data_IF_713353181567
#
_entry.id   IF_713353181567
#
_cell.length_a   1.000
_cell.length_b   1.000
_cell.length_c   1.000
_cell.angle_alpha   90.00
_cell.angle_beta   90.00
_cell.angle_gamma   90.00
#
_symmetry.space_group_name_H-M   'P 1'
#
loop_
_entity.id
_entity.type
_entity.pdbx_description
1 polymer ?
#
# COMPACT_ATOMS: atom_id res chain seq x y z
N UNK A 1 -78.71 -30.35 53.34
CA UNK A 1 -78.03 -29.35 54.06
C UNK A 1 -77.18 -28.21 52.47
N UNK A 2 -77.39 -27.57 52.74
CA UNK A 2 -77.11 -26.34 51.36
C UNK A 2 -75.65 -26.40 51.74
N UNK A 3 -74.57 -26.52 51.17
CA UNK A 3 -72.74 -26.03 51.23
C UNK A 3 -73.29 -24.31 51.35
N UNK A 4 -72.64 -24.13 52.29
CA UNK A 4 -72.40 -22.02 52.41
C UNK A 4 -71.71 -21.86 51.16
N UNK A 5 -72.34 -20.90 50.64
CA UNK A 5 -71.79 -20.29 49.41
C UNK A 5 -70.19 -19.71 49.29
N UNK A 6 -69.80 -19.79 50.83
CA UNK A 6 -68.47 -19.16 51.27
C UNK A 6 -67.20 -20.61 51.04
N UNK A 7 -68.12 -21.42 51.26
CA UNK A 7 -67.39 -22.78 51.07
C UNK A 7 -67.12 -23.44 49.72
N UNK A 8 -67.72 -22.96 48.92
CA UNK A 8 -68.33 -23.87 47.32
C UNK A 8 -67.25 -22.37 46.86
N UNK A 9 -67.11 -21.08 47.29
CA UNK A 9 -66.24 -20.38 46.80
C UNK A 9 -64.29 -20.45 47.05
N UNK A 10 -64.32 -21.03 48.14
CA UNK A 10 -63.06 -21.23 48.80
C UNK A 10 -62.75 -22.57 48.18
N UNK A 11 -63.09 -23.30 48.05
CA UNK A 11 -62.99 -24.82 47.35
C UNK A 11 -62.61 -24.46 45.88
N UNK A 12 -63.37 -23.89 45.00
CA UNK A 12 -63.21 -22.84 43.57
C UNK A 12 -62.00 -22.65 43.73
N UNK A 13 -61.80 -21.87 44.74
CA UNK A 13 -60.28 -21.03 44.52
C UNK A 13 -59.03 -21.75 44.87
N UNK A 14 -58.83 -22.62 45.74
CA UNK A 14 -57.97 -23.74 45.82
C UNK A 14 -57.82 -24.46 45.04
N UNK A 15 -58.92 -24.97 44.39
CA UNK A 15 -58.84 -25.86 43.14
C UNK A 15 -58.24 -25.04 41.86
N UNK A 16 -58.66 -23.87 41.63
CA UNK A 16 -58.09 -22.87 40.34
C UNK A 16 -56.19 -22.55 40.60
N UNK A 17 -56.31 -22.38 41.96
CA UNK A 17 -54.59 -22.19 42.48
C UNK A 17 -53.88 -23.33 41.89
N UNK A 18 -54.32 -24.85 43.07
CA UNK A 18 -53.53 -25.71 42.47
C UNK A 18 -53.58 -26.14 40.92
N UNK A 19 -54.41 -25.86 40.00
CA UNK A 19 -54.65 -25.60 38.64
C UNK A 19 -53.71 -24.79 37.94
N UNK A 20 -53.62 -23.36 37.84
CA UNK A 20 -52.43 -22.53 37.95
C UNK A 20 -51.28 -23.36 38.44
N UNK A 21 -51.03 -23.85 39.39
CA UNK A 21 -49.62 -23.84 40.26
C UNK A 21 -48.73 -25.32 39.08
N UNK A 22 -49.99 -26.49 38.97
CA UNK A 22 -49.38 -27.68 38.32
C UNK A 22 -49.33 -27.18 36.78
N UNK A 23 -50.66 -26.14 36.38
CA UNK A 23 -49.98 -25.55 35.26
C UNK A 23 -48.67 -24.77 34.86
N UNK A 24 -48.39 -24.00 35.52
CA UNK A 24 -47.20 -23.40 35.78
C UNK A 24 -46.41 -24.19 35.64
N UNK A 25 -45.92 -25.32 36.36
CA UNK A 25 -44.76 -25.79 36.78
C UNK A 25 -44.51 -27.14 35.78
N UNK A 26 -45.82 -27.21 34.44
CA UNK A 26 -45.95 -28.17 33.53
C UNK A 26 -45.33 -27.59 32.61
N UNK A 27 -45.58 -26.07 32.12
CA UNK A 27 -45.41 -25.39 30.95
C UNK A 27 -43.89 -25.33 31.25
N UNK A 28 -43.40 -24.72 32.82
CA UNK A 28 -41.82 -24.10 32.71
C UNK A 28 -41.46 -24.95 33.88
N UNK A 29 -40.93 -25.85 33.31
CA UNK A 29 -39.80 -27.17 34.25
C UNK A 29 -38.99 -26.77 34.62
N UNK A 30 -38.41 -26.45 35.93
CA UNK A 30 -37.74 -25.69 36.81
C UNK A 30 -36.18 -26.58 35.98
N UNK A 31 -35.65 -26.39 34.63
CA UNK A 31 -34.32 -26.77 34.25
C UNK A 31 -33.50 -25.92 34.37
N UNK A 32 -31.71 -26.94 35.08
CA UNK A 32 -31.00 -26.38 35.31
C UNK A 32 -30.79 -25.63 34.11
N UNK A 33 -29.76 -24.19 34.49
CA UNK A 33 -29.68 -23.13 33.34
C UNK A 33 -28.70 -24.02 32.62
N UNK A 34 -27.37 -24.23 33.25
CA UNK A 34 -26.51 -25.33 32.21
C UNK A 34 -26.88 -26.52 32.24
N UNK A 35 -27.82 -26.96 31.22
CA UNK A 35 -28.16 -28.54 30.93
C UNK A 35 -27.04 -29.88 31.05
N UNK A 36 -25.98 -29.73 30.85
CA UNK A 36 -24.47 -30.17 30.18
C UNK A 36 -23.55 -29.58 29.72
N UNK A 37 -22.28 -29.71 30.16
CA UNK A 37 -21.35 -29.68 29.72
C UNK A 37 -19.83 -30.59 29.80
N UNK A 38 -19.45 -30.86 28.66
CA UNK A 38 -18.16 -32.03 28.67
C UNK A 38 -17.12 -31.64 27.36
N UNK A 39 -15.83 -31.93 27.54
CA UNK A 39 -14.99 -32.20 26.48
C UNK A 39 -15.41 -33.96 25.36
N UNK A 40 -14.89 -33.65 24.28
CA UNK A 40 -14.87 -34.61 23.53
C UNK A 40 -14.01 -35.53 24.15
N UNK A 41 -12.93 -34.99 24.01
CA UNK A 41 -11.87 -35.74 24.83
C UNK A 41 -11.22 -34.85 26.25
N UNK A 42 -10.52 -35.56 27.09
CA UNK A 42 -9.77 -35.39 28.23
C UNK A 42 -8.82 -35.20 28.10
N UNK A 43 -7.95 -34.93 27.33
CA UNK A 43 -6.72 -34.66 26.71
C UNK A 43 -6.19 -34.48 25.19
N UNK A 44 -5.94 -33.20 25.09
CA UNK A 44 -5.17 -33.30 23.65
C UNK A 44 -3.53 -33.14 23.63
N UNK A 45 -3.28 -32.60 22.56
CA UNK A 45 -1.84 -32.69 21.97
C UNK A 45 -1.22 -31.61 21.48
N UNK A 46 -1.77 -30.48 21.36
CA UNK A 46 -1.40 -29.27 20.47
C UNK A 46 -0.33 -28.75 19.94
N UNK A 47 0.57 -29.67 18.81
CA UNK A 47 1.37 -29.65 18.02
C UNK A 47 1.52 -29.47 17.00
N UNK A 48 0.64 -29.65 16.48
CA UNK A 48 0.12 -29.76 15.12
C UNK A 48 0.45 -30.63 13.83
N UNK A 49 0.12 -31.91 14.63
CA UNK A 49 0.98 -33.05 13.66
C UNK A 49 -0.21 -33.68 12.90
N UNK A 50 -1.52 -33.21 13.44
CA UNK A 50 -2.85 -33.85 12.95
C UNK A 50 -3.51 -34.79 14.00
N UNK A 51 -2.85 -34.87 15.03
CA UNK A 51 -3.53 -36.16 16.07
C UNK A 51 -3.66 -35.71 17.53
N UNK A 52 -5.23 -35.32 17.90
CA UNK A 52 -5.61 -35.06 19.44
C UNK A 52 -5.08 -33.91 19.46
N UNK A 53 -4.94 -32.83 18.21
CA UNK A 53 -4.35 -31.54 18.96
C UNK A 53 -6.01 -30.48 18.91
N UNK A 54 -7.38 -30.83 18.74
CA UNK A 54 -8.36 -29.91 19.07
C UNK A 54 -8.97 -30.56 19.87
N UNK A 55 -9.87 -30.34 21.23
CA UNK A 55 -11.25 -31.14 21.08
C UNK A 55 -12.39 -30.39 21.28
N UNK A 56 -13.38 -30.86 21.07
CA UNK A 56 -14.90 -30.18 20.96
C UNK A 56 -15.45 -30.07 22.50
N UNK A 57 -15.54 -28.58 22.81
CA UNK A 57 -16.73 -28.80 24.13
C UNK A 57 -18.08 -28.44 23.57
N UNK A 58 -18.90 -29.34 24.03
CA UNK A 58 -20.41 -29.26 23.72
C UNK A 58 -21.14 -28.77 25.11
N UNK A 59 -21.96 -27.90 25.25
CA UNK A 59 -22.72 -27.44 26.45
C UNK A 59 -23.97 -27.36 26.37
N UNK A 60 -25.23 -27.04 26.91
CA UNK A 60 -26.59 -26.85 26.71
C UNK A 60 -26.80 -25.57 27.71
N UNK A 61 -27.83 -24.39 26.84
CA UNK A 61 -27.75 -23.56 27.97
C UNK A 61 -29.61 -23.59 28.09
N UNK A 62 -30.41 -23.14 29.06
CA UNK A 62 -31.68 -23.19 28.61
C UNK A 62 -32.54 -22.24 28.96
N UNK A 63 -32.08 -20.79 29.61
CA UNK A 63 -32.57 -19.86 29.40
C UNK A 63 -31.13 -18.42 28.87
N UNK A 64 -31.86 -17.60 28.49
CA UNK A 64 -30.71 -16.53 27.80
C UNK A 64 -29.61 -16.19 29.03
N UNK A 65 -28.34 -16.60 28.85
CA UNK A 65 -27.20 -16.17 29.94
C UNK A 65 -26.14 -15.52 29.31
N UNK A 66 -24.92 -15.07 30.01
CA UNK A 66 -24.05 -14.76 29.57
C UNK A 66 -23.06 -15.78 30.23
N UNK A 67 -22.25 -16.48 29.43
CA UNK A 67 -21.62 -17.30 29.20
C UNK A 67 -20.19 -17.32 29.13
N UNK A 68 -19.36 -17.54 30.34
CA UNK A 68 -17.90 -17.90 30.49
C UNK A 68 -17.16 -19.15 30.12
N UNK A 69 -16.22 -19.56 29.93
CA UNK A 69 -15.34 -21.15 29.89
C UNK A 69 -13.76 -20.43 30.26
N UNK A 70 -13.33 -21.02 31.50
CA UNK A 70 -11.94 -20.61 32.10
C UNK A 70 -11.55 -22.17 32.01
N UNK A 71 -10.08 -22.38 32.23
CA UNK A 71 -9.31 -22.98 32.58
C UNK A 71 -8.19 -22.42 33.75
N UNK A 72 -8.60 -23.38 34.80
CA UNK A 72 -8.06 -22.98 35.97
C UNK A 72 -6.51 -23.93 36.21
N UNK A 73 -5.41 -23.92 36.22
CA UNK A 73 -4.28 -24.95 36.75
C UNK A 73 -4.06 -24.98 38.00
N UNK A 74 -3.44 -25.88 38.01
CA UNK A 74 -3.22 -26.41 39.46
C UNK A 74 -2.26 -25.60 40.63
N UNK A 75 -1.51 -24.68 39.97
CA UNK A 75 -1.12 -23.06 41.10
C UNK A 75 -2.27 -22.82 41.00
N UNK A 76 -3.01 -22.12 40.78
CA UNK A 76 -4.66 -21.29 40.48
C UNK A 76 -4.70 -20.44 39.59
N UNK A 77 -3.68 -20.06 38.47
CA UNK A 77 -3.50 -19.48 37.34
C UNK A 77 -4.88 -19.70 36.72
N UNK A 78 -5.40 -18.94 36.08
CA UNK A 78 -7.13 -18.98 34.79
C UNK A 78 -7.05 -18.40 33.85
N UNK A 79 -6.95 -18.90 32.91
CA UNK A 79 -6.62 -18.59 31.42
C UNK A 79 -8.21 -18.58 31.16
N UNK A 80 -8.01 -17.67 30.51
CA UNK A 80 -9.99 -17.40 29.73
C UNK A 80 -9.93 -17.80 28.52
N UNK A 81 -10.93 -18.54 28.41
CA UNK A 81 -11.35 -18.78 26.40
C UNK A 81 -12.58 -18.35 26.20
N UNK A 82 -13.68 -18.16 26.82
CA UNK A 82 -15.00 -16.94 26.55
C UNK A 82 -15.30 -16.61 27.96
N UNK A 83 -15.44 -14.63 27.80
CA UNK A 83 -16.07 -14.04 28.75
C UNK A 83 -17.18 -13.41 28.37
N UNK A 84 -18.10 -13.75 29.21
CA UNK A 84 -19.47 -12.80 29.22
C UNK A 84 -20.27 -13.40 27.39
N UNK A 85 -19.58 -14.18 27.20
CA UNK A 85 -20.75 -14.68 25.84
C UNK A 85 -22.40 -14.52 25.84
N UNK A 86 -22.91 -13.57 25.06
CA UNK A 86 -24.11 -13.76 24.79
C UNK A 86 -24.74 -14.99 24.44
N UNK A 87 -25.54 -15.87 25.11
CA UNK A 87 -26.26 -17.15 24.57
C UNK A 87 -27.62 -17.15 24.82
N UNK A 88 -28.42 -17.79 23.55
CA UNK A 88 -29.84 -17.89 24.09
C UNK A 88 -30.05 -19.27 24.32
N UNK A 89 -31.07 -20.10 24.78
CA UNK A 89 -31.29 -21.65 24.83
C UNK A 89 -31.47 -21.99 23.52
N UNK A 90 -30.39 -23.27 23.92
CA UNK A 90 -29.97 -23.99 22.70
C UNK A 90 -28.77 -24.64 23.28
N UNK A 91 -28.49 -25.97 22.66
CA UNK A 91 -27.43 -26.86 22.42
C UNK A 91 -25.99 -25.90 21.96
N UNK A 92 -24.95 -25.75 22.16
CA UNK A 92 -23.41 -25.09 21.59
C UNK A 92 -22.32 -25.98 21.65
N UNK A 93 -21.58 -25.78 20.52
CA UNK A 93 -19.98 -26.19 20.33
C UNK A 93 -18.92 -25.65 20.37
N UNK A 94 -18.09 -25.88 20.56
CA UNK A 94 -16.86 -25.24 20.16
C UNK A 94 -15.52 -25.60 20.14
N UNK A 95 -15.01 -25.62 19.07
CA UNK A 95 -13.54 -26.65 18.88
C UNK A 95 -12.53 -25.48 20.19
N UNK A 96 -11.56 -26.42 20.27
CA UNK A 96 -10.64 -25.85 21.47
C UNK A 96 -9.45 -26.72 21.40
N UNK A 97 -8.76 -25.96 20.63
CA UNK A 97 -7.10 -26.51 20.60
C UNK A 97 -6.01 -25.48 21.66
N UNK A 98 -6.25 -25.51 22.95
CA UNK A 98 -5.87 -25.02 24.15
C UNK A 98 -4.99 -23.59 23.44
N UNK A 99 -5.36 -22.89 22.72
CA UNK A 99 -5.21 -21.58 22.44
C UNK A 99 -6.00 -20.90 23.22
N UNK A 100 -5.47 -19.57 23.91
CA UNK A 100 -6.57 -18.41 24.20
C UNK A 100 -6.02 -17.26 24.09
N UNK A 101 -6.54 -15.92 24.49
CA UNK A 101 -6.11 -14.89 24.97
C UNK A 101 -4.81 -14.68 24.87
N UNK A 102 -4.33 -13.82 24.59
CA UNK A 102 -2.65 -13.53 25.16
C UNK A 102 -2.36 -13.19 26.36
N UNK A 103 -1.34 -13.82 27.04
CA UNK A 103 -0.54 -13.56 27.89
C UNK A 103 0.74 -13.94 27.68
N UNK A 104 1.74 -13.59 29.09
CA UNK A 104 3.34 -13.45 29.38
C UNK A 104 3.19 -14.57 30.51
N UNK A 105 4.63 -15.07 30.13
CA UNK A 105 5.02 -16.05 31.30
C UNK A 105 6.16 -15.36 32.23
N UNK A 106 6.68 -16.46 33.26
CA UNK A 106 7.82 -15.87 33.83
C UNK A 106 9.27 -15.56 32.73
N UNK A 107 9.64 -15.01 31.94
CA UNK A 107 11.05 -15.19 31.67
C UNK A 107 10.89 -14.74 30.00
N UNK A 108 9.60 -14.53 29.62
CA UNK A 108 9.31 -14.19 28.36
C UNK A 108 10.19 -12.90 28.05
N UNK A 109 11.21 -12.91 26.77
CA UNK A 109 11.19 -12.16 25.59
C UNK A 109 11.03 -11.38 24.60
N UNK A 110 9.85 -12.40 24.34
CA UNK A 110 9.52 -12.17 23.26
C UNK A 110 9.38 -10.54 22.91
N UNK A 111 9.72 -9.90 21.77
CA UNK A 111 9.80 -8.39 21.26
C UNK A 111 8.28 -8.39 20.54
N UNK A 112 7.19 -7.65 21.11
CA UNK A 112 5.91 -7.79 20.17
C UNK A 112 4.86 -7.98 21.41
N UNK A 113 3.23 -8.06 20.71
CA UNK A 113 2.22 -8.00 20.97
C UNK A 113 2.03 -9.74 20.57
N UNK A 114 1.92 -10.05 22.28
CA UNK A 114 1.36 -11.49 21.72
C UNK A 114 0.04 -11.52 22.19
N UNK A 115 -0.66 -11.64 21.27
CA UNK A 115 -2.29 -11.57 20.67
C UNK A 115 -3.23 -13.27 20.90
N UNK A 116 -2.39 -13.86 21.16
CA UNK A 116 -3.27 -15.91 21.19
C UNK A 116 -2.05 -16.62 21.66
N UNK A 117 -1.86 -17.04 22.60
CA UNK A 117 -1.13 -18.39 22.91
C UNK A 117 -1.48 -19.59 23.36
N UNK A 118 -1.30 -20.64 23.31
CA UNK A 118 -1.45 -22.41 23.72
C UNK A 118 -0.88 -21.74 25.33
N UNK A 119 -1.69 -22.38 26.38
CA UNK A 119 -1.62 -22.65 27.54
C UNK A 119 -0.44 -24.03 27.75
N UNK A 120 -0.01 -23.85 28.83
CA UNK A 120 1.12 -24.54 29.16
C UNK A 120 0.79 -26.01 29.15
N UNK A 121 1.19 -27.24 28.95
CA UNK A 121 1.28 -28.78 29.67
C UNK A 121 0.87 -28.68 30.67
N UNK A 122 0.11 -29.63 31.10
CA UNK A 122 -0.67 -29.35 32.54
C UNK A 122 -2.10 -30.01 32.71
N UNK A 123 -2.66 -30.66 34.16
CA UNK A 123 -3.84 -30.39 34.27
C UNK A 123 -4.91 -29.46 34.74
N UNK A 124 -5.67 -29.13 33.86
CA UNK A 124 -6.52 -28.13 33.96
C UNK A 124 -7.87 -27.91 34.14
N UNK A 125 -8.43 -27.64 35.57
CA UNK A 125 -9.81 -27.81 35.92
C UNK A 125 -10.91 -26.75 34.58
N UNK A 126 -11.62 -27.07 34.12
CA UNK A 126 -12.50 -26.10 33.02
C UNK A 126 -13.88 -25.93 34.05
N UNK A 127 -14.52 -24.49 33.81
CA UNK A 127 -15.11 -23.82 34.62
C UNK A 127 -16.08 -22.96 33.54
N UNK A 128 -16.96 -23.87 33.16
CA UNK A 128 -18.23 -23.26 32.25
C UNK A 128 -19.43 -22.61 33.22
N UNK A 129 -18.86 -21.29 33.22
CA UNK A 129 -19.82 -20.43 34.11
C UNK A 129 -21.33 -19.90 33.24
N UNK A 130 -22.65 -19.47 33.93
CA UNK A 130 -23.35 -19.40 32.79
C UNK A 130 -24.36 -18.51 34.33
N UNK A 131 -24.82 -17.30 33.98
CA UNK A 131 -25.30 -15.92 34.53
C UNK A 131 -26.68 -15.85 33.56
N UNK A 132 -27.89 -15.92 34.34
CA UNK A 132 -29.05 -15.91 33.86
C UNK A 132 -29.11 -14.79 33.35
N UNK A 133 -29.65 -13.79 32.21
CA UNK A 133 -29.77 -12.65 31.70
C UNK A 133 -30.57 -11.78 32.35
N UNK A 134 -31.80 -12.27 33.31
CA UNK A 134 -33.11 -11.92 33.79
C UNK A 134 -32.96 -11.73 35.27
N UNK A 135 -32.72 -13.11 35.69
CA UNK A 135 -33.14 -13.21 37.71
C UNK A 135 -31.54 -13.15 37.69
N UNK A 136 -30.49 -12.89 37.03
CA UNK A 136 -29.03 -13.21 37.54
C UNK A 136 -28.31 -14.42 38.39
N UNK A 137 -29.33 -15.45 38.32
CA UNK A 137 -29.20 -16.67 38.77
C UNK A 137 -27.67 -17.34 38.01
N UNK A 138 -26.56 -17.66 38.81
CA UNK A 138 -25.60 -18.42 38.43
C UNK A 138 -25.62 -19.56 38.07
N UNK A 139 -25.21 -20.74 37.33
CA UNK A 139 -25.06 -22.05 37.23
C UNK A 139 -23.24 -22.26 37.08
N UNK A 140 -22.60 -23.37 37.10
CA UNK A 140 -21.65 -23.97 37.21
C UNK A 140 -21.39 -25.29 36.88
N UNK A 141 -20.36 -25.51 35.62
CA UNK A 141 -20.07 -26.88 35.56
C UNK A 141 -18.68 -27.07 35.66
N UNK A 142 -17.83 -27.99 35.85
CA UNK A 142 -16.75 -28.43 36.16
C UNK A 142 -16.16 -29.80 35.80
N UNK A 143 -14.78 -29.81 35.14
CA UNK A 143 -14.32 -31.45 34.52
C UNK A 143 -12.68 -30.85 34.54
N UNK A 144 -12.30 -32.09 33.98
CA UNK A 144 -10.96 -31.73 33.45
C UNK A 144 -10.61 -32.14 32.11
N UNK A 145 -9.73 -31.23 31.69
CA UNK A 145 -8.72 -32.18 30.30
C UNK A 145 -7.07 -30.89 30.61
N UNK A 146 -6.62 -31.97 30.16
CA UNK A 146 -4.95 -32.73 30.23
C UNK A 146 -4.56 -32.13 29.09
N UNK A 147 -3.48 -31.12 29.11
CA UNK A 147 -2.47 -30.50 27.87
C UNK A 147 -1.18 -31.39 27.76
N UNK A 148 -1.20 -31.63 26.70
CA UNK A 148 0.39 -32.35 27.14
C UNK A 148 0.65 -32.35 25.68
N UNK A 149 2.61 -32.46 25.70
CA UNK A 149 3.35 -32.20 24.50
C UNK A 149 2.75 -31.51 23.11
N UNK A 150 2.87 -29.75 24.03
CA UNK A 150 2.06 -28.96 23.08
C UNK A 150 3.47 -27.95 22.91
N UNK A 151 3.08 -27.50 21.83
CA UNK A 151 3.90 -26.47 20.97
C UNK A 151 4.53 -25.29 21.52
N UNK A 152 5.05 -24.91 22.41
CA UNK A 152 4.93 -23.95 23.25
C UNK A 152 5.39 -22.70 22.64
N UNK A 153 6.44 -23.30 21.70
CA UNK A 153 7.58 -22.24 21.40
C UNK A 153 6.61 -20.89 20.29
N UNK A 154 6.58 -19.46 21.05
CA UNK A 154 5.79 -18.52 20.06
C UNK A 154 6.51 -18.62 18.45
N UNK A 155 5.70 -18.04 17.67
CA UNK A 155 5.74 -17.62 16.18
C UNK A 155 6.02 -16.23 16.34
N UNK A 156 7.31 -15.76 17.10
CA UNK A 156 7.99 -14.62 17.06
C UNK A 156 9.07 -13.64 15.81
N UNK A 157 8.33 -12.40 15.77
CA UNK A 157 9.01 -11.49 14.97
C UNK A 157 10.10 -10.70 15.46
N UNK A 158 11.13 -11.08 14.81
CA UNK A 158 11.91 -10.23 15.48
C UNK A 158 12.73 -9.32 14.28
N UNK A 159 13.60 -8.59 14.50
CA UNK A 159 14.33 -7.31 13.39
C UNK A 159 12.84 -6.47 12.44
N UNK A 160 11.83 -6.44 12.89
CA UNK A 160 10.96 -5.78 12.33
C UNK A 160 11.63 -4.29 12.04
N UNK A 161 12.17 -3.53 11.06
CA UNK A 161 12.39 -2.62 10.60
C UNK A 161 12.02 -2.18 9.22
N UNK A 162 11.80 -0.92 8.99
CA UNK A 162 11.80 0.21 8.08
C UNK A 162 13.13 1.03 7.77
N UNK A 163 13.53 0.90 6.43
CA UNK A 163 14.45 1.65 5.92
C UNK A 163 14.09 3.39 6.27
N UNK A 164 12.82 3.52 6.35
CA UNK A 164 12.41 5.16 6.63
C UNK A 164 10.83 5.32 7.13
N UNK A 165 10.99 6.38 7.81
CA UNK A 165 9.31 6.58 8.21
C UNK A 165 8.28 7.09 7.86
N UNK A 166 9.03 8.14 6.71
CA UNK A 166 8.05 8.82 6.13
C UNK A 166 8.43 8.70 4.48
N UNK A 167 8.05 8.41 3.79
CA UNK A 167 7.64 7.94 2.36
C UNK A 167 6.58 8.90 1.31
N UNK A 168 6.96 9.08 0.25
CA UNK A 168 6.34 9.87 -0.84
C UNK A 168 6.03 8.90 -1.83
N UNK A 169 5.00 8.02 -2.50
CA UNK A 169 4.62 7.67 -3.14
C UNK A 169 4.15 8.26 -4.61
N UNK A 170 4.77 9.53 -4.96
CA UNK A 170 4.51 9.97 -6.26
C UNK A 170 4.91 9.88 -7.45
N UNK A 171 6.13 8.91 -7.86
CA UNK A 171 6.57 8.83 -8.93
C UNK A 171 7.78 9.61 -9.00
N UNK A 172 8.08 10.69 -8.32
CA UNK A 172 8.97 11.70 -8.72
C UNK A 172 10.33 11.46 -8.47
N UNK A 173 10.77 10.19 -8.10
CA UNK A 173 12.04 9.25 -7.87
C UNK A 173 12.48 9.43 -6.71
N UNK A 174 12.43 10.00 -5.94
CA UNK A 174 12.77 10.72 -4.03
C UNK A 174 11.45 10.00 -2.96
N UNK A 175 12.02 8.99 -2.20
CA UNK A 175 11.47 8.59 -1.41
C UNK A 175 9.63 7.70 -1.85
N UNK A 176 9.84 7.42 -3.21
CA UNK A 176 8.66 6.48 -3.77
C UNK A 176 8.56 5.24 -2.52
N UNK A 177 9.48 4.65 -2.55
CA UNK A 177 9.37 3.52 -2.00
C UNK A 177 10.21 3.21 -0.23
N UNK A 178 9.21 2.27 0.49
CA UNK A 178 9.85 1.70 1.84
C UNK A 178 10.17 0.62 1.79
N UNK A 179 10.95 -0.04 2.45
CA UNK A 179 11.53 -0.90 2.07
C UNK A 179 11.40 -1.61 3.39
N UNK A 180 10.89 -3.06 3.92
CA UNK A 180 10.49 -3.37 5.25
C UNK A 180 11.49 -4.91 5.46
N UNK A 181 11.51 -5.08 6.52
CA UNK A 181 12.59 -5.94 7.01
C UNK A 181 11.86 -6.83 8.36
N UNK A 182 11.90 -8.13 8.58
CA UNK A 182 11.64 -8.86 9.10
C UNK A 182 12.18 -10.20 9.58
N UNK A 183 12.38 -10.92 10.69
CA UNK A 183 12.57 -12.62 10.71
C UNK A 183 11.45 -13.43 11.57
N UNK A 184 11.67 -14.36 11.13
CA UNK A 184 10.30 -15.30 11.90
C UNK A 184 11.28 -16.29 12.18
N UNK A 185 11.31 -16.56 13.57
CA UNK A 185 12.02 -17.74 14.76
C UNK A 185 11.60 -19.19 14.31
N UNK A 186 10.52 -19.46 13.70
CA UNK A 186 9.76 -20.89 13.27
C UNK A 186 9.09 -20.58 12.46
N UNK A 187 8.67 -21.52 11.43
CA UNK A 187 7.91 -21.74 10.38
C UNK A 187 6.24 -20.88 11.14
N UNK A 188 5.18 -20.51 9.92
CA UNK A 188 4.32 -19.95 10.49
C UNK A 188 3.41 -20.50 9.55
N UNK A 189 2.03 -20.65 9.53
CA UNK A 189 1.26 -20.66 9.07
C UNK A 189 0.50 -19.68 7.84
N UNK A 190 0.81 -18.34 8.62
CA UNK A 190 0.89 -16.84 7.81
C UNK A 190 1.48 -16.28 8.36
N UNK A 191 1.88 -15.18 7.75
CA UNK A 191 2.92 -13.74 7.57
C UNK A 191 2.13 -12.88 6.97
N UNK A 192 1.30 -12.08 7.46
CA UNK A 192 0.67 -10.64 7.13
C UNK A 192 1.07 -9.25 7.40
N UNK A 193 1.46 -8.75 6.27
CA UNK A 193 1.85 -7.09 6.64
C UNK A 193 1.21 -6.42 6.12
N UNK A 194 0.32 -5.23 7.09
CA UNK A 194 -0.59 -4.12 6.41
C UNK A 194 -0.39 -2.55 7.32
N UNK A 195 -0.89 -1.78 6.24
CA UNK A 195 -0.93 -0.32 6.91
C UNK A 195 -2.10 -0.19 7.41
N UNK A 196 -2.19 0.20 8.66
CA UNK A 196 -3.78 0.57 9.18
C UNK A 196 -3.46 1.77 9.35
N UNK A 197 -4.74 2.55 8.66
CA UNK A 197 -4.81 4.08 9.23
C UNK A 197 -5.82 4.13 10.13
N UNK A 198 -6.42 5.75 9.85
CA UNK A 198 -6.89 5.90 11.34
C UNK A 198 -8.48 5.67 11.29
N UNK A 199 -9.19 5.18 10.03
CA UNK A 199 -10.14 4.62 9.78
C UNK A 199 -10.36 3.21 10.11
N UNK A 200 -9.31 2.28 10.03
CA UNK A 200 -9.00 1.22 10.93
C UNK A 200 -9.31 0.17 9.43
N UNK A 201 -9.20 0.81 8.47
CA UNK A 201 -8.86 0.11 7.36
C UNK A 201 -7.26 -0.67 7.09
N UNK A 202 -7.19 -1.69 6.35
CA UNK A 202 -5.88 -2.68 6.78
C UNK A 202 -6.01 -2.96 4.70
N UNK A 203 -4.20 -2.43 4.80
CA UNK A 203 -3.90 -2.11 3.31
C UNK A 203 -2.84 -3.22 3.38
N UNK A 204 -3.02 -4.15 2.64
CA UNK A 204 -2.13 -5.45 2.79
C UNK A 204 -0.37 -4.96 1.59
N UNK A 205 0.18 -5.40 2.42
CA UNK A 205 1.37 -5.16 1.79
C UNK A 205 2.13 -6.74 1.41
N UNK A 206 2.22 -6.83 -0.19
CA UNK A 206 2.71 -7.85 -0.45
C UNK A 206 4.48 -8.26 0.30
N UNK A 207 4.80 -9.81 0.24
CA UNK A 207 6.03 -9.94 0.43
C UNK A 207 6.50 -9.71 -1.04
N UNK A 208 7.93 -9.32 -1.19
CA UNK A 208 8.80 -9.54 -2.48
C UNK A 208 9.28 -11.34 -2.40
N UNK A 209 9.07 -11.70 -4.25
CA UNK A 209 9.16 -13.14 -3.84
C UNK A 209 10.75 -13.16 -3.73
N UNK A 210 11.89 -13.65 -2.47
CA UNK A 210 12.69 -13.89 -1.93
C UNK A 210 13.39 -15.74 -2.29
N UNK A 211 14.39 -16.02 -1.70
CA UNK A 211 14.87 -17.33 -1.97
C UNK A 211 14.12 -18.08 -1.23
N UNK A 212 13.24 -17.32 -0.05
CA UNK A 212 12.36 -18.35 1.04
C UNK A 212 11.05 -18.24 1.02
N UNK A 213 10.24 -19.16 0.97
CA UNK A 213 8.33 -19.23 1.16
C UNK A 213 8.13 -18.34 1.85
N UNK A 214 7.13 -17.85 1.43
CA UNK A 214 6.39 -17.13 2.73
C UNK A 214 5.94 -17.79 4.02
N UNK A 215 6.35 -17.65 5.28
CA UNK A 215 6.01 -17.85 6.22
C UNK A 215 7.20 -19.23 6.89
N UNK A 216 8.05 -19.35 6.45
CA UNK A 216 9.36 -20.13 6.14
C UNK A 216 9.83 -19.40 7.48
N UNK A 217 10.65 -19.91 8.06
CA UNK A 217 11.67 -19.79 9.54
C UNK A 217 12.76 -18.84 8.54
N UNK A 218 13.39 -17.66 9.06
CA UNK A 218 14.21 -16.83 8.72
C UNK A 218 13.89 -15.52 7.91
N UNK A 219 14.89 -14.23 7.43
CA UNK A 219 14.49 -13.33 6.88
C UNK A 219 13.36 -13.07 5.80
N UNK A 220 12.05 -12.23 6.07
CA UNK A 220 11.19 -12.04 5.15
C UNK A 220 11.48 -10.39 4.76
N UNK A 221 11.06 -9.96 3.36
CA UNK A 221 11.50 -8.36 2.73
C UNK A 221 10.20 -8.09 2.28
N UNK A 222 10.23 -6.78 2.35
CA UNK A 222 8.93 -6.12 1.75
C UNK A 222 8.91 -5.06 1.01
N UNK A 223 8.70 -4.59 -0.01
CA UNK A 223 8.71 -3.49 -0.67
C UNK A 223 7.50 -2.70 -1.39
N UNK A 224 7.23 -1.40 -0.77
CA UNK A 224 5.99 -0.80 -0.90
C UNK A 224 6.12 0.71 -1.63
N UNK A 225 5.41 0.71 -2.93
CA UNK A 225 5.53 1.74 -3.35
C UNK A 225 4.00 2.64 -3.50
N UNK A 226 3.31 2.68 -2.50
CA UNK A 226 1.91 3.28 -2.27
C UNK A 226 1.06 1.87 -2.98
N UNK A 227 1.45 1.24 -3.63
CA UNK A 227 0.77 0.21 -4.42
C UNK A 227 0.60 0.41 -6.33
N UNK A 228 1.08 1.29 -6.27
CA UNK A 228 1.11 1.76 -8.23
C UNK A 228 1.24 0.75 -8.90
N UNK A 229 2.66 -0.18 -8.42
CA UNK A 229 3.12 -1.10 -9.63
C UNK A 229 2.28 -2.08 -9.60
N UNK A 230 1.24 -2.28 -8.64
CA UNK A 230 -0.07 -2.70 -8.58
C UNK A 230 -1.53 -2.19 -9.35
N UNK A 231 -1.33 -0.98 -9.61
CA UNK A 231 -2.52 -0.14 -10.73
C UNK A 231 -3.24 0.55 -9.45
N UNK A 232 -2.92 0.99 -8.29
CA UNK A 232 -3.86 1.09 -7.68
C UNK A 232 -3.07 2.60 -7.16
N UNK A 233 -4.07 3.22 -6.44
CA UNK A 233 -3.64 4.74 -6.47
C UNK A 233 -2.79 4.74 -4.72
N UNK A 234 -2.27 5.59 -4.68
CA UNK A 234 -1.66 5.71 -3.57
C UNK A 234 -2.40 5.98 -2.05
N UNK A 235 -2.28 5.49 -0.82
CA UNK A 235 -3.29 5.74 0.14
C UNK A 235 -3.13 7.48 0.45
N UNK A 236 -4.40 7.73 1.24
CA UNK A 236 -4.16 9.51 1.46
C UNK A 236 -3.00 9.77 2.25
N UNK A 237 -2.43 10.79 2.47
CA UNK A 237 -0.98 11.36 3.33
C UNK A 237 -1.76 11.36 4.73
N UNK A 238 -0.69 11.13 5.66
CA UNK A 238 -1.18 11.00 7.00
C UNK A 238 -0.37 9.54 7.53
N UNK A 239 -0.44 9.52 8.98
CA UNK A 239 0.24 8.64 9.75
C UNK A 239 -0.91 7.46 9.55
N UNK A 240 0.36 6.12 9.42
CA UNK A 240 -0.19 4.78 9.37
C UNK A 240 0.45 3.99 10.34
N UNK A 241 0.03 3.11 10.75
CA UNK A 241 0.79 2.14 11.76
C UNK A 241 0.95 0.52 10.76
N UNK A 242 1.99 0.24 10.84
CA UNK A 242 2.18 -0.92 10.29
C UNK A 242 2.31 -2.05 10.77
N UNK A 243 1.63 -2.85 10.77
CA UNK A 243 1.19 -3.98 11.43
C UNK A 243 1.38 -5.23 10.94
N UNK A 244 2.93 -5.74 11.30
CA UNK A 244 3.27 -7.37 10.91
C UNK A 244 2.72 -8.13 12.10
N UNK A 245 1.65 -9.57 11.15
CA UNK A 245 1.24 -10.63 11.83
C UNK A 245 1.76 -12.36 11.41
N UNK A 246 2.33 -12.60 12.96
CA UNK A 246 2.54 -14.22 12.41
C UNK A 246 2.11 -15.01 13.49
N UNK A 247 1.22 -16.13 12.75
CA UNK A 247 0.54 -17.41 13.08
C UNK A 247 0.96 -18.49 12.71
N UNK A 248 0.81 -19.04 13.87
CA UNK A 248 1.20 -20.70 13.30
C UNK A 248 0.51 -21.64 13.91
N UNK A 249 0.84 -23.24 12.71
CA UNK A 249 -0.40 -24.16 12.76
C UNK A 249 -1.17 -24.26 14.18
N UNK A 250 -0.88 -23.82 15.27
CA UNK A 250 -0.95 -24.35 16.84
C UNK A 250 -2.22 -23.15 16.95
N UNK A 251 -1.98 -22.11 16.39
CA UNK A 251 -2.91 -21.55 16.80
C UNK A 251 -2.42 -20.18 17.16
N UNK A 252 -1.14 -19.66 17.82
CA UNK A 252 -0.77 -18.80 18.24
C UNK A 252 -0.31 -17.36 17.36
N UNK A 253 -0.10 -16.12 18.52
CA UNK A 253 -0.44 -15.43 16.97
C UNK A 253 0.41 -14.13 17.98
N UNK A 254 1.41 -13.99 17.12
CA UNK A 254 1.92 -12.51 17.56
C UNK A 254 1.94 -11.40 16.59
N UNK A 255 1.90 -10.30 17.18
CA UNK A 255 2.40 -8.99 16.58
C UNK A 255 3.33 -7.99 16.81
N UNK A 256 3.59 -7.49 15.54
CA UNK A 256 4.54 -6.02 15.44
C UNK A 256 4.59 -4.93 15.09
N UNK A 257 4.72 -3.58 15.34
CA UNK A 257 4.17 -2.41 15.09
C UNK A 257 5.22 -1.60 14.61
N UNK A 258 4.81 -0.76 13.58
CA UNK A 258 6.15 0.22 13.40
C UNK A 258 4.81 1.59 12.55
N UNK A 259 5.42 2.48 12.95
CA UNK A 259 4.82 3.82 12.18
C UNK A 259 5.25 4.33 10.76
N UNK A 260 4.59 4.74 10.22
CA UNK A 260 5.15 5.23 8.80
C UNK A 260 3.82 6.45 8.38
N UNK A 261 4.76 7.33 7.38
CA UNK A 261 4.13 8.56 7.48
C UNK A 261 3.74 8.65 6.05
N UNK A 262 2.43 8.65 5.80
CA UNK A 262 2.54 9.02 3.77
C UNK A 262 2.42 10.48 3.50
N UNK A 263 3.67 11.21 2.51
CA UNK A 263 3.04 12.42 2.12
C UNK A 263 2.81 12.59 0.97
N UNK A 264 2.23 13.43 0.16
CA UNK A 264 2.21 13.94 -1.21
C UNK A 264 1.98 12.70 -2.25
N UNK A 265 1.21 11.29 -1.76
CA UNK A 265 1.28 10.35 -2.32
C UNK A 265 -0.02 10.39 -3.56
N UNK A 266 0.47 10.05 -5.08
CA UNK A 266 -0.95 10.29 -6.08
C UNK A 266 -0.14 9.55 -7.23
N UNK A 267 -0.94 9.49 -8.57
CA UNK A 267 0.20 9.12 -9.85
C UNK A 267 0.04 10.53 -10.44
N UNK A 268 1.16 10.79 -10.97
CA UNK A 268 1.11 11.75 -12.17
C UNK A 268 0.48 11.40 -13.00
N UNK A 269 0.39 13.01 -13.63
CA UNK A 269 -0.59 12.99 -15.17
C UNK A 269 -0.19 14.12 -15.38
N UNK A 270 0.66 14.43 -16.70
CA UNK A 270 1.48 15.31 -17.71
C UNK A 270 0.87 15.26 -18.76
N UNK A 271 0.79 16.12 -20.13
CA UNK A 271 0.74 15.49 -21.53
C UNK A 271 1.51 17.27 -22.21
N UNK A 272 1.91 16.91 -23.37
CA UNK A 272 2.30 17.77 -24.17
C UNK A 272 0.80 18.64 -24.59
N UNK A 273 0.25 19.70 -24.29
CA UNK A 273 -0.77 20.09 -24.54
C UNK A 273 -1.28 20.83 -25.78
N UNK A 274 -1.96 20.85 -26.39
CA UNK A 274 -2.43 21.46 -27.15
C UNK A 274 -2.54 22.66 -27.49
N UNK A 275 -2.36 23.75 -28.52
CA UNK A 275 -2.76 25.24 -28.24
C UNK A 275 -3.67 25.44 -29.03
N UNK A 276 -4.18 26.56 -28.30
CA UNK A 276 -5.11 27.58 -29.31
C UNK A 276 -4.95 27.13 -30.50
N UNK A 277 -4.27 27.17 -31.17
CA UNK A 277 -4.07 27.05 -32.71
C UNK A 277 -4.38 26.09 -33.37
N UNK A 278 -4.64 24.93 -32.64
CA UNK A 278 -4.20 23.35 -32.79
C UNK A 278 -3.26 22.70 -33.46
N UNK A 279 -2.21 23.44 -33.02
CA UNK A 279 -0.59 23.18 -33.06
C UNK A 279 0.14 22.60 -31.23
N UNK A 280 0.41 21.33 -31.55
CA UNK A 280 1.13 20.27 -30.11
C UNK A 280 2.44 21.27 -30.24
N UNK A 281 3.48 21.48 -31.22
CA UNK A 281 4.63 22.30 -31.09
C UNK A 281 4.75 23.13 -32.16
N UNK A 282 5.70 24.16 -32.05
CA UNK A 282 5.97 24.93 -32.86
C UNK A 282 7.16 24.62 -33.70
N UNK A 283 7.61 25.05 -34.85
CA UNK A 283 9.12 24.59 -35.34
C UNK A 283 9.49 25.62 -36.04
N UNK A 284 10.66 26.42 -36.10
CA UNK A 284 11.11 27.62 -37.04
C UNK A 284 11.98 27.34 -37.15
N UNK A 285 13.04 27.32 -38.00
CA UNK A 285 14.48 27.58 -38.29
C UNK A 285 15.19 28.97 -38.08
N UNK A 286 16.16 28.74 -37.03
CA UNK A 286 16.56 30.37 -37.19
C UNK A 286 18.17 30.24 -36.94
N UNK A 287 19.38 31.09 -37.54
CA UNK A 287 20.98 30.79 -37.73
C UNK A 287 21.46 30.67 -36.52
N UNK A 288 22.14 29.75 -36.92
CA UNK A 288 22.99 29.54 -35.47
C UNK A 288 23.92 30.52 -35.04
N UNK A 289 24.29 30.36 -33.81
CA UNK A 289 25.65 31.42 -33.32
C UNK A 289 26.54 30.53 -32.12
N UNK A 290 27.88 30.59 -32.14
CA UNK A 290 28.39 29.91 -31.44
C UNK A 290 28.23 30.32 -29.83
N UNK A 291 27.60 31.26 -29.33
CA UNK A 291 27.26 31.26 -28.04
C UNK A 291 26.59 31.21 -27.57
N UNK A 292 25.60 29.93 -28.13
CA UNK A 292 24.62 29.38 -27.44
C UNK A 292 25.42 27.77 -27.89
N UNK A 293 26.66 27.21 -27.74
CA UNK A 293 27.43 26.13 -27.90
C UNK A 293 27.64 25.60 -26.53
N UNK A 294 26.57 24.47 -26.32
CA UNK A 294 26.82 23.90 -25.18
C UNK A 294 27.44 22.56 -24.98
N UNK A 295 28.26 22.27 -23.49
CA UNK A 295 29.17 21.22 -23.59
C UNK A 295 29.40 21.05 -22.35
N UNK A 296 29.87 19.63 -21.66
CA UNK A 296 29.95 19.02 -20.43
C UNK A 296 30.13 19.84 -19.32
N UNK A 297 31.44 20.91 -20.18
CA UNK A 297 32.43 21.89 -19.16
C UNK A 297 32.18 23.37 -19.70
N UNK A 298 31.04 23.56 -20.46
CA UNK A 298 31.06 25.13 -20.80
C UNK A 298 29.21 25.10 -21.06
N UNK A 299 28.52 26.43 -20.48
CA UNK A 299 27.33 26.78 -20.31
C UNK A 299 27.22 27.48 -21.42
N UNK A 300 26.17 26.72 -22.43
CA UNK A 300 26.00 28.15 -23.47
C UNK A 300 24.71 29.21 -22.96
N UNK A 301 24.79 30.34 -23.83
CA UNK A 301 23.35 31.07 -23.54
C UNK A 301 22.43 30.47 -23.91
N UNK A 302 21.31 30.78 -23.08
CA UNK A 302 20.18 30.28 -23.09
C UNK A 302 19.41 30.98 -24.77
N UNK A 303 18.60 30.36 -25.22
CA UNK A 303 18.23 30.80 -26.33
C UNK A 303 17.07 31.94 -25.71
N UNK A 304 16.60 32.93 -26.47
CA UNK A 304 15.25 33.46 -25.57
C UNK A 304 14.34 32.74 -26.19
N UNK A 305 12.98 32.96 -25.61
CA UNK A 305 11.98 31.93 -25.55
C UNK A 305 11.06 32.94 -27.03
N UNK A 306 11.24 32.10 -28.32
CA UNK A 306 10.58 32.38 -29.86
C UNK A 306 9.14 33.03 -29.64
N UNK A 307 9.13 33.81 -30.31
CA UNK A 307 7.40 34.43 -30.38
C UNK A 307 7.41 34.18 -31.89
N UNK A 308 6.26 33.20 -32.43
CA UNK A 308 5.95 32.95 -33.32
C UNK A 308 4.50 33.46 -33.76
N UNK A 309 4.84 34.16 -34.80
CA UNK A 309 3.69 35.19 -35.28
C UNK A 309 2.62 34.34 -36.39
N UNK A 310 3.34 33.31 -36.69
CA UNK A 310 2.09 32.29 -37.79
C UNK A 310 3.15 31.40 -37.82
N UNK A 311 3.02 30.07 -37.26
CA UNK A 311 2.80 29.17 -37.57
C UNK A 311 2.18 28.25 -38.53
N UNK A 312 2.48 27.66 -39.77
CA UNK A 312 1.43 27.05 -40.82
C UNK A 312 1.76 26.04 -39.94
N UNK A 313 1.57 25.53 -38.91
CA UNK A 313 1.76 24.04 -38.14
C UNK A 313 1.29 22.85 -39.22
N UNK A 314 1.41 22.74 -40.98
CA UNK A 314 0.85 22.18 -41.68
C UNK A 314 1.92 21.93 -42.77
N UNK A 315 3.07 22.76 -42.60
CA UNK A 315 3.68 23.07 -43.71
C UNK A 315 5.30 22.59 -43.77
N UNK A 316 6.16 21.92 -44.34
CA UNK A 316 7.35 21.38 -43.83
C UNK A 316 8.43 22.51 -44.06
N UNK A 317 9.06 22.64 -42.49
CA UNK A 317 10.60 23.55 -42.43
C UNK A 317 11.42 23.57 -43.18
N UNK A 318 11.78 24.62 -44.09
CA UNK A 318 12.90 24.36 -44.93
C UNK A 318 13.99 25.23 -44.47
N UNK A 319 15.05 24.92 -43.81
CA UNK A 319 16.24 25.26 -43.44
C UNK A 319 17.34 25.07 -43.50
N UNK A 320 18.83 26.07 -43.51
CA UNK A 320 20.17 25.80 -44.25
C UNK A 320 20.39 24.40 -43.50
N UNK A 321 21.68 23.58 -43.98
CA UNK A 321 22.42 22.94 -43.07
C UNK A 321 23.37 24.02 -42.28
N UNK A 322 23.61 23.87 -40.76
CA UNK A 322 24.21 24.78 -39.92
C UNK A 322 23.48 25.89 -39.29
N UNK A 323 22.10 25.82 -39.58
CA UNK A 323 20.59 26.33 -38.93
C UNK A 323 20.60 25.59 -37.71
N UNK A 324 19.90 26.24 -36.78
CA UNK A 324 18.88 25.45 -35.48
C UNK A 324 17.66 25.30 -35.71
N UNK A 325 17.06 24.51 -35.59
CA UNK A 325 16.31 23.79 -35.36
C UNK A 325 14.96 24.47 -34.00
N UNK A 326 14.74 25.39 -34.27
CA UNK A 326 13.86 25.69 -32.75
C UNK A 326 12.54 25.19 -32.50
N UNK A 327 12.13 24.98 -31.38
CA UNK A 327 10.74 24.41 -31.01
C UNK A 327 10.29 24.77 -29.64
N UNK A 328 9.18 25.20 -29.70
CA UNK A 328 8.58 25.46 -28.38
C UNK A 328 6.78 24.71 -28.31
N UNK A 329 6.78 24.24 -26.84
CA UNK A 329 5.51 23.64 -26.51
C UNK A 329 5.19 23.89 -25.14
N UNK A 330 3.81 22.99 -24.88
CA UNK A 330 3.48 23.38 -23.80
C UNK A 330 3.05 22.00 -23.13
N UNK A 331 3.83 21.82 -21.70
CA UNK A 331 3.45 20.72 -21.21
C UNK A 331 2.21 21.52 -19.71
N UNK A 332 1.34 20.59 -19.90
CA UNK A 332 0.15 20.84 -18.43
C UNK A 332 0.14 19.76 -17.72
N UNK A 333 0.76 19.71 -15.97
CA UNK A 333 0.39 19.02 -15.37
C UNK A 333 -1.12 18.87 -15.07
N UNK A 334 -2.17 17.90 -15.87
CA UNK A 334 -3.60 17.69 -15.40
C UNK A 334 -3.70 17.29 -14.33
N UNK A 335 -2.87 16.69 -13.46
CA UNK A 335 -2.97 15.57 -11.77
C UNK A 335 -3.00 16.48 -10.88
N UNK A 336 -2.91 15.61 -10.05
CA UNK A 336 -2.91 16.23 -8.78
C UNK A 336 -2.02 16.37 -7.65
N UNK A 337 -0.52 15.87 -8.31
CA UNK A 337 0.50 15.70 -7.62
C UNK A 337 1.49 16.79 -8.62
N UNK A 338 2.25 17.25 -8.14
CA UNK A 338 3.50 18.44 -8.00
C UNK A 338 4.11 16.85 -9.12
N UNK A 339 4.65 17.44 -10.29
CA UNK A 339 5.72 16.52 -11.04
C UNK A 339 7.21 17.08 -11.52
N UNK A 340 8.12 16.13 -10.68
CA UNK A 340 9.40 16.79 -10.82
C UNK A 340 10.32 16.86 -11.91
N UNK A 341 11.27 17.86 -12.68
CA UNK A 341 11.78 18.34 -13.56
C UNK A 341 13.31 18.44 -13.91
N UNK A 342 14.37 17.91 -14.14
CA UNK A 342 15.12 18.22 -14.34
C UNK A 342 15.97 18.63 -15.67
N UNK A 343 17.14 19.35 -15.39
CA UNK A 343 17.89 20.06 -16.65
C UNK A 343 18.14 19.39 -17.76
N UNK A 344 19.10 19.88 -18.87
CA UNK A 344 18.92 21.49 -18.68
C UNK A 344 17.97 22.31 -19.02
N UNK A 345 17.80 23.72 -18.99
CA UNK A 345 16.96 24.69 -18.65
C UNK A 345 15.99 24.60 -20.06
N UNK A 346 14.74 25.43 -20.43
CA UNK A 346 14.49 25.85 -21.67
C UNK A 346 15.49 26.80 -22.16
N UNK A 347 15.36 26.48 -23.59
CA UNK A 347 16.77 27.29 -24.53
C UNK A 347 17.92 27.09 -25.12
N UNK A 348 18.25 25.71 -24.06
CA UNK A 348 19.60 24.84 -24.72
C UNK A 348 19.56 24.83 -25.41
N UNK A 349 20.30 25.02 -26.31
CA UNK A 349 20.55 24.48 -27.73
C UNK A 349 21.86 23.06 -27.83
N UNK A 350 21.11 22.31 -28.27
CA UNK A 350 22.31 20.77 -28.75
C UNK A 350 22.69 21.33 -30.01
N UNK A 351 23.80 20.38 -30.28
CA UNK A 351 24.76 20.10 -31.38
C UNK A 351 23.46 18.73 -31.72
N UNK A 352 23.31 18.83 -33.24
CA UNK A 352 22.46 17.12 -33.80
C UNK A 352 23.70 15.92 -33.40
N UNK A 353 24.80 16.08 -33.11
CA UNK A 353 25.41 14.94 -32.58
C UNK A 353 25.54 14.77 -31.62
N UNK A 354 25.46 15.57 -30.07
CA UNK A 354 25.25 15.39 -28.81
C UNK A 354 23.54 14.36 -28.52
N UNK A 355 23.55 14.06 -26.72
CA UNK A 355 22.93 13.76 -26.63
C UNK A 355 22.83 14.03 -24.98
N UNK A 356 21.73 13.97 -24.48
CA UNK A 356 21.04 14.28 -23.06
C UNK A 356 22.01 14.83 -22.03
N UNK A 357 23.07 13.91 -22.01
CA UNK A 357 24.01 13.96 -21.21
C UNK A 357 25.58 14.77 -21.80
N UNK A 358 25.04 15.36 -22.76
CA UNK A 358 26.53 16.29 -23.08
C UNK A 358 26.55 17.97 -22.46
N UNK A 359 25.13 18.39 -21.51
CA UNK A 359 25.42 19.21 -21.44
C UNK A 359 25.71 19.25 -19.54
N UNK A 360 26.33 18.39 -19.53
CA UNK A 360 26.25 17.34 -17.83
C UNK A 360 25.53 17.17 -16.87
N UNK A 361 23.99 17.33 -17.41
CA UNK A 361 22.95 17.23 -16.39
C UNK A 361 22.63 15.24 -16.90
N UNK A 362 22.69 14.54 -15.96
CA UNK A 362 21.68 13.25 -16.81
C UNK A 362 20.67 12.78 -15.94
N UNK A 363 20.30 11.96 -16.53
CA UNK A 363 19.39 10.75 -16.56
C UNK A 363 18.74 11.04 -14.66
N UNK A 364 17.78 11.40 -14.12
CA UNK A 364 17.06 11.22 -12.96
C UNK A 364 15.66 10.33 -12.79
N UNK A 365 15.81 9.36 -12.21
CA UNK A 365 14.72 8.66 -11.95
C UNK A 365 13.46 9.30 -11.27
N UNK A 366 12.16 9.27 -12.27
CA UNK A 366 11.04 9.90 -11.51
C UNK A 366 11.16 11.37 -12.28
N UNK A 367 12.25 12.07 -12.57
CA UNK A 367 11.87 13.51 -13.56
C UNK A 367 11.15 13.50 -14.83
N UNK A 368 10.16 14.14 -15.00
CA UNK A 368 9.56 14.61 -16.68
C UNK A 368 10.48 15.39 -17.20
N UNK A 369 10.72 15.40 -18.57
CA UNK A 369 11.74 16.05 -19.34
C UNK A 369 10.91 15.74 -20.87
N UNK A 370 11.11 17.23 -21.60
CA UNK A 370 10.41 17.22 -23.08
C UNK A 370 11.49 16.61 -23.99
N UNK A 371 11.01 15.56 -24.81
CA UNK A 371 12.64 15.11 -25.28
C UNK A 371 12.34 15.55 -26.85
N UNK A 372 12.62 15.77 -27.63
CA UNK A 372 13.06 15.72 -29.42
C UNK A 372 13.78 14.71 -29.67
N UNK A 373 13.62 14.20 -30.86
CA UNK A 373 13.97 13.01 -31.80
C UNK A 373 13.49 12.98 -33.52
N UNK A 374 14.76 12.93 -34.25
CA UNK A 374 13.84 12.88 -35.57
C UNK A 374 14.15 11.43 -36.05
N UNK A 375 13.78 11.22 -37.15
CA UNK A 375 13.63 10.31 -38.04
C UNK A 375 15.59 9.50 -38.18
N UNK A 376 16.63 10.44 -38.23
CA UNK A 376 17.70 10.14 -38.19
C UNK A 376 18.39 9.98 -37.26
N UNK A 377 17.84 10.02 -35.75
CA UNK A 377 18.17 9.94 -34.63
C UNK A 377 18.49 8.28 -34.48
N UNK A 378 20.06 8.55 -33.55
CA UNK A 378 20.63 7.25 -33.75
C UNK A 378 20.64 6.48 -32.10
N UNK A 379 19.87 7.35 -30.95
CA UNK A 379 19.44 7.04 -29.91
C UNK A 379 17.90 7.68 -30.04
N UNK A 380 17.13 7.41 -28.39
CA UNK A 380 16.13 7.73 -28.50
C UNK A 380 15.49 8.56 -27.84
N UNK A 381 15.28 9.81 -27.93
CA UNK A 381 15.57 11.42 -27.70
C UNK A 381 16.85 11.99 -27.27
N UNK A 382 16.93 12.00 -27.72
CA UNK A 382 18.89 12.32 -27.77
C UNK A 382 18.75 13.81 -26.96
N UNK A 383 17.48 14.60 -27.00
CA UNK A 383 17.63 15.60 -27.15
C UNK A 383 17.04 15.97 -25.72
N UNK A 384 16.91 16.46 -25.08
CA UNK A 384 15.92 16.48 -23.60
C UNK A 384 16.40 17.99 -22.92
N UNK A 385 15.14 18.44 -22.31
CA UNK A 385 15.10 20.04 -21.57
C UNK A 385 14.45 19.67 -20.42
N UNK A 386 14.34 20.22 -19.53
CA UNK A 386 13.45 20.54 -18.11
C UNK A 386 12.33 20.65 -18.68
N UNK A 387 11.14 20.79 -17.95
CA UNK A 387 9.55 21.47 -17.98
C UNK A 387 9.59 22.51 -17.37
N UNK A 388 9.96 23.72 -17.79
CA UNK A 388 10.14 24.95 -17.18
C UNK A 388 11.21 26.14 -17.13
N UNK A 389 11.37 26.79 -17.16
CA UNK A 389 12.37 27.56 -15.59
C UNK A 389 12.52 28.05 -14.66
N UNK A 390 13.49 27.98 -13.41
CA UNK A 390 13.53 28.46 -12.37
C UNK A 390 12.62 29.80 -11.90
N UNK A 391 12.04 30.14 -13.05
CA UNK A 391 11.03 31.52 -12.71
C UNK A 391 9.54 30.84 -12.46
N UNK A 392 9.52 29.67 -13.42
CA UNK A 392 7.81 29.30 -13.44
C UNK A 392 7.95 27.59 -12.93
N UNK A 393 8.61 27.45 -11.92
CA UNK A 393 8.81 26.32 -11.38
C UNK A 393 8.77 26.82 -9.84
N UNK A 394 7.91 25.67 -9.12
CA UNK A 394 8.61 25.46 -7.30
C UNK A 394 9.77 24.85 -7.16
N UNK A 395 10.33 25.39 -6.23
CA UNK A 395 11.65 24.99 -5.47
C UNK A 395 10.97 24.24 -4.37
N UNK A 396 11.71 22.91 -4.13
CA UNK A 396 11.54 22.48 -2.90
C UNK A 396 13.41 21.85 -2.57
N UNK A 397 13.85 21.64 -1.09
CA UNK A 397 15.26 21.18 -1.11
C UNK A 397 14.79 20.15 -0.43
N UNK A 398 15.69 18.76 -0.62
CA UNK A 398 14.91 17.45 0.36
C UNK A 398 16.22 17.78 1.39
N UNK A 399 15.62 17.56 2.63
CA UNK A 399 15.67 17.53 4.33
C UNK A 399 17.33 16.89 3.84
N UNK A 400 17.32 15.52 4.06
CA UNK A 400 18.03 14.24 3.97
C UNK A 400 19.09 14.47 3.38
N UNK A 401 19.63 14.91 2.07
CA UNK A 401 20.66 15.20 1.26
C UNK A 401 20.93 16.66 0.89
N UNK A 402 19.76 17.71 0.86
CA UNK A 402 20.51 19.28 0.63
C UNK A 402 19.96 19.77 -0.71
N UNK A 403 19.52 18.64 -1.51
CA UNK A 403 19.71 18.36 -3.02
C UNK A 403 18.23 19.74 -3.50
N UNK A 404 18.51 20.44 -4.21
CA UNK A 404 17.37 21.01 -4.87
C UNK A 404 16.74 20.51 -5.85
N UNK A 405 15.55 20.26 -5.95
CA UNK A 405 14.47 20.07 -6.57
C UNK A 405 13.73 21.06 -7.52
N UNK A 406 12.88 21.13 -8.54
CA UNK A 406 11.83 21.76 -9.00
C UNK A 406 11.18 20.85 -9.72
N UNK A 407 9.86 21.52 -9.66
CA UNK A 407 8.92 21.25 -9.38
C UNK A 407 7.48 21.64 -10.66
N UNK A 408 6.62 21.32 -11.46
CA UNK A 408 5.61 21.64 -11.79
C UNK A 408 4.44 21.74 -11.29
N UNK A 409 3.80 22.41 -10.38
CA UNK A 409 2.66 22.18 -9.44
C UNK A 409 1.50 21.82 -9.68
N UNK A 410 0.76 20.34 -9.45
CA UNK A 410 -0.44 20.03 -10.07
C UNK A 410 -1.21 21.41 -10.34
N UNK A 411 -2.42 21.16 -11.21
CA UNK A 411 -2.52 21.98 -12.33
C UNK A 411 -2.08 22.83 -13.07
N UNK A 412 -0.42 22.97 -12.81
CA UNK A 412 0.45 24.07 -14.00
C UNK A 412 0.15 23.56 -15.21
N UNK A 413 0.92 25.09 -15.83
CA UNK A 413 1.45 24.63 -17.12
C UNK A 413 2.75 25.38 -17.47
N UNK A 414 4.03 25.21 -18.34
CA UNK A 414 4.70 25.72 -18.71
C UNK A 414 5.33 25.14 -20.04
N UNK A 415 5.99 26.80 -20.21
CA UNK A 415 6.35 26.64 -21.55
C UNK A 415 7.61 26.08 -21.92
N UNK A 416 7.79 24.71 -22.57
CA UNK A 416 9.13 24.79 -22.75
C UNK A 416 9.61 25.13 -24.22
N UNK A 417 11.17 25.13 -24.69
CA UNK A 417 11.48 25.50 -25.95
C UNK A 417 13.51 25.46 -25.71
N UNK A 418 13.39 25.11 -27.13
CA UNK A 418 14.90 25.14 -27.33
C UNK A 418 15.64 24.92 -28.74
N UNK A 419 16.57 24.21 -28.85
CA UNK A 419 17.13 23.91 -30.55
C UNK A 419 17.65 23.07 -30.43
N UNK A 420 17.78 22.29 -31.90
CA UNK A 420 19.23 21.63 -32.34
C UNK A 420 19.72 22.42 -33.40
N UNK A 421 20.97 22.17 -33.39
CA UNK A 421 21.87 23.26 -34.35
C UNK A 421 21.94 21.71 -35.26
N UNK A 422 22.00 22.13 -36.44
CA UNK A 422 21.46 21.06 -37.59
C UNK A 422 22.67 20.87 -38.89
N UNK A 423 23.54 19.79 -38.15
CA UNK A 423 24.85 19.79 -38.90
C UNK A 423 24.84 18.79 -39.49
N UNK A 424 24.16 17.75 -39.81
CA UNK A 424 24.24 16.31 -40.29
C UNK A 424 23.02 16.41 -41.53
N UNK A 425 23.55 15.85 -42.63
CA UNK A 425 22.78 15.99 -44.24
C UNK A 425 23.05 14.56 -44.25
N UNK A 426 21.63 14.00 -44.21
CA UNK A 426 21.42 12.77 -44.70
C UNK A 426 20.61 12.52 -45.70
N UNK A 427 21.15 12.82 -47.25
CA UNK A 427 20.75 12.47 -48.32
C UNK A 427 19.09 12.03 -48.23
N UNK A 428 19.40 10.46 -48.21
CA UNK A 428 18.60 9.71 -48.52
C UNK A 428 17.56 9.71 -47.28
N UNK A 429 17.32 10.55 -46.34
CA UNK A 429 16.22 10.22 -45.32
C UNK A 429 16.26 12.58 -45.43
N UNK A 430 16.26 13.03 -46.43
CA UNK A 430 15.90 14.10 -46.37
C UNK A 430 14.54 14.54 -47.30
N UNK A 431 13.55 15.44 -46.84
CA UNK A 431 13.36 15.81 -45.45
C UNK A 431 13.16 14.46 -44.29
N UNK A 432 13.74 15.12 -42.45
CA UNK A 432 14.06 14.28 -42.04
C UNK A 432 12.87 14.96 -41.32
N UNK A 433 12.18 13.95 -40.27
CA UNK A 433 10.70 14.29 -39.90
C UNK A 433 11.53 14.04 -38.60
N UNK A 434 10.64 15.07 -37.58
CA UNK A 434 11.12 15.28 -36.25
C UNK A 434 10.07 15.75 -35.76
N UNK A 435 10.15 15.48 -33.99
CA UNK A 435 9.12 15.45 -33.31
C UNK A 435 9.26 15.17 -31.90
N UNK A 436 8.30 15.67 -31.07
CA UNK A 436 8.40 16.08 -29.12
C UNK A 436 8.15 14.31 -28.55
N UNK A 437 8.68 14.66 -27.47
CA UNK A 437 7.73 13.52 -26.74
C UNK A 437 7.86 14.52 -24.89
N UNK A 438 6.75 13.47 -24.31
CA UNK A 438 7.10 13.86 -22.93
C UNK A 438 7.50 12.35 -21.92
N UNK A 439 8.55 12.52 -21.32
CA UNK A 439 9.70 11.35 -20.48
C UNK A 439 9.40 11.76 -19.30
N UNK A 440 8.76 10.31 -18.61
CA UNK A 440 8.65 10.48 -17.07
C UNK A 440 10.12 9.22 -16.70
N UNK A 441 11.31 9.89 -16.70
CA UNK A 441 12.38 9.08 -16.75
C UNK A 441 12.33 7.88 -15.82
N UNK A 442 12.70 6.32 -16.37
CA UNK A 442 12.75 5.13 -15.80
C UNK A 442 11.23 4.85 -15.26
N UNK A 443 10.46 5.55 -15.69
CA UNK A 443 8.82 4.58 -15.30
C UNK A 443 7.92 4.68 -16.56
N UNK A 444 8.25 6.07 -17.85
CA UNK A 444 7.48 5.50 -19.36
C UNK A 444 7.61 7.13 -20.13
N UNK A 445 7.56 6.20 -21.14
CA UNK A 445 7.00 7.95 -22.31
C UNK A 445 5.59 8.13 -22.35
N UNK A 446 5.49 9.47 -21.86
CA UNK A 446 3.78 9.69 -21.80
C UNK A 446 3.19 9.99 -23.06
N UNK A 447 3.83 10.72 -23.55
CA UNK A 447 3.33 11.31 -25.50
C UNK A 447 4.94 10.69 -25.81
N UNK A 448 4.90 10.10 -27.02
CA UNK A 448 5.65 9.22 -28.00
C UNK A 448 5.85 10.39 -28.91
N UNK A 449 5.40 10.68 -29.49
CA UNK A 449 4.91 11.20 -31.15
C UNK A 449 4.26 12.71 -31.22
N UNK A 450 4.75 13.50 -30.76
CA UNK A 450 3.88 15.14 -30.99
C UNK A 450 4.45 16.27 -31.82
N UNK A 451 3.50 16.49 -32.67
CA UNK A 451 3.83 17.68 -33.61
C UNK A 451 4.69 17.56 -34.48
N UNK A 452 4.54 16.28 -34.91
CA UNK A 452 5.70 15.81 -36.11
C UNK A 452 5.46 16.46 -37.11
N UNK A 453 7.13 17.34 -37.70
CA UNK A 453 6.97 17.52 -39.13
C UNK A 453 7.98 17.40 -39.80
N UNK A 454 8.32 17.30 -41.16
CA UNK A 454 9.20 17.64 -42.15
C UNK A 454 10.09 18.56 -42.10
N UNK A 455 11.11 18.49 -41.81
CA UNK A 455 12.35 19.27 -41.84
C UNK A 455 13.12 18.75 -42.91
N UNK A 456 12.84 20.09 -43.92
CA UNK A 456 14.03 19.63 -45.02
C UNK A 456 15.24 20.59 -45.23
N UNK A 457 16.19 19.73 -45.07
CA UNK A 457 17.14 20.53 -45.06
C UNK A 457 17.90 21.04 -46.55
N UNK A 458 18.45 22.31 -46.49
CA UNK A 458 19.11 23.16 -48.00
C UNK A 458 20.56 23.17 -47.74
N UNK A 459 21.60 21.93 -48.53
CA UNK A 459 23.00 22.56 -48.82
C UNK A 459 23.17 23.76 -49.72
N UNK A 460 23.57 24.62 -49.17
CA UNK A 460 24.38 25.66 -49.76
C UNK A 460 25.32 24.98 -51.32
N UNK A 461 25.03 25.49 -52.39
CA UNK A 461 26.02 24.64 -53.24
C UNK A 461 27.30 25.59 -53.28
N UNK A 462 28.33 25.71 -52.17
CA UNK A 462 29.75 25.86 -52.36
C UNK A 462 29.61 25.95 -53.87
N UNK A 463 29.54 27.26 -54.63
CA UNK A 463 29.75 27.45 -55.78
C UNK A 463 31.50 27.41 -56.35
N UNK A 464 31.09 25.71 -57.13
CA UNK A 464 32.51 25.44 -57.77
C UNK A 464 33.28 26.62 -58.70
N UNK A 465 33.73 27.55 -57.77
CA UNK A 465 34.67 28.24 -58.78
C UNK A 465 35.58 27.71 -59.76
N UNK A 466 35.21 28.01 -61.65
CA UNK A 466 36.14 26.90 -62.29
C UNK A 466 37.24 28.40 -62.77
#
# INVERSE_FOLDING_TARGET
>A
MRASIWVTILVALAVLVGVVFIGQSLIQPNRPLITHAAFSLEQITPNADGDSDVTVFSYGISRNAQVSLTFQAADGTNFVFRQNEARIPSDYTVAFSGVVGGYKLPGDTATGEIERRLIPNGQYTWHLQAKDAVSGETAEQTGQLEIADAGSQLPEITDFTLDRHEFSPNQDGIADRVIMNLSLTKPVDSLNVYLQGSDGQSIFIPEIVSGRKPGEAGQHFFDYDGGIERGVEPPPNGDYTVVAVAQDLEGQRMSQTSKLTITNGGVPQAEIAPQPSNIDVVFAPQPYDAKYAVSPTKEGELLPSPVFSKDLGFSTVSMQVGDMLVFKLTVHNYGKVAIRTSGPWPGTVYDDTQVWGATGVYEQSGSFRVGMMCSTSETDWPWRWAIGSPDTLSKETDPQNGNVYYYLPAGGQSEVWGAVHMTQFVKARNPRQCWAGLIHEDVEIVNQRVGARDVLLIQTDTATGG
#
